data_IF_810113124048
#
_entry.id   IF_810113124048
#
_cell.length_a   1.000
_cell.length_b   1.000
_cell.length_c   1.000
_cell.angle_alpha   90.00
_cell.angle_beta   90.00
_cell.angle_gamma   90.00
#
_symmetry.space_group_name_H-M   'P 1'
#
loop_
_entity.id
_entity.type
_entity.pdbx_description
1 polymer ?
#
# COMPACT_ATOMS: atom_id res chain seq x y z
N UNK A 1 -3.56 -3.50 -3.93
CA UNK A 1 -3.03 -2.87 -4.99
C UNK A 1 -1.88 -2.56 -4.71
N UNK A 2 -0.57 -2.82 -5.95
CA UNK A 2 0.49 -1.86 -5.39
C UNK A 2 0.88 -0.58 -6.55
N UNK A 3 1.31 0.01 -6.46
CA UNK A 3 1.27 1.45 -6.99
C UNK A 3 2.83 1.84 -7.28
N UNK A 4 3.42 2.33 -8.49
CA UNK A 4 4.98 2.84 -8.38
C UNK A 4 4.47 4.10 -8.92
N UNK A 5 5.62 4.90 -8.88
CA UNK A 5 5.30 6.88 -8.85
C UNK A 5 6.74 7.20 -9.58
N UNK A 6 6.97 7.73 -10.29
CA UNK A 6 8.28 8.32 -10.96
C UNK A 6 7.72 9.77 -10.96
N UNK A 7 8.83 10.22 -9.83
CA UNK A 7 8.89 11.81 -10.00
C UNK A 7 10.09 12.63 -10.71
N UNK A 8 9.90 13.94 -11.49
CA UNK A 8 10.77 14.31 -12.20
C UNK A 8 11.73 15.42 -11.72
N UNK A 9 11.12 15.38 -10.17
CA UNK A 9 11.68 16.28 -9.39
C UNK A 9 11.48 15.88 -7.67
N UNK A 10 11.36 15.33 -6.63
CA UNK A 10 11.49 14.59 -5.36
C UNK A 10 11.38 16.13 -4.75
N UNK A 11 10.59 16.77 -4.08
CA UNK A 11 9.89 17.83 -3.91
C UNK A 11 11.56 17.91 -2.64
N UNK A 12 12.53 18.52 -1.89
CA UNK A 12 13.02 18.70 -1.17
C UNK A 12 12.69 19.06 0.10
N UNK A 13 12.04 18.66 1.50
CA UNK A 13 11.37 19.00 2.59
C UNK A 13 10.75 18.85 3.07
N UNK A 14 9.52 17.78 2.94
CA UNK A 14 8.57 17.45 3.73
C UNK A 14 7.87 16.41 3.90
N UNK A 15 8.27 15.58 4.95
CA UNK A 15 8.37 14.46 5.44
C UNK A 15 7.56 14.46 5.86
N UNK A 16 6.63 15.81 6.48
CA UNK A 16 5.20 15.33 7.66
C UNK A 16 3.97 14.92 6.97
N UNK A 17 3.58 13.77 7.19
CA UNK A 17 1.91 13.45 7.02
C UNK A 17 1.83 13.32 5.29
N UNK A 18 2.50 13.07 4.65
CA UNK A 18 1.49 13.01 3.11
C UNK A 18 1.23 11.86 3.23
N UNK A 19 -0.23 11.42 3.19
CA UNK A 19 -0.89 10.21 3.13
C UNK A 19 -0.92 9.68 1.58
N UNK A 20 -0.83 8.74 1.60
CA UNK A 20 -0.66 7.81 0.42
C UNK A 20 -1.89 8.02 -0.87
N UNK A 21 -3.17 9.13 0.07
CA UNK A 21 -3.95 9.70 -1.11
C UNK A 21 -3.69 10.63 -1.49
N UNK A 22 -3.00 11.55 -0.32
CA UNK A 22 -2.49 13.26 -1.19
C UNK A 22 -1.24 12.98 -2.42
N UNK A 23 -0.40 11.44 -2.17
CA UNK A 23 0.79 11.10 -3.54
C UNK A 23 0.32 11.10 -4.96
N UNK A 24 -1.64 10.59 -4.67
CA UNK A 24 -2.03 10.14 -5.91
C UNK A 24 -2.90 11.23 -7.00
N UNK A 25 -3.05 12.44 -5.68
CA UNK A 25 -3.47 13.54 -6.27
C UNK A 25 -2.26 14.67 -7.05
N UNK A 26 -1.15 14.76 -6.46
CA UNK A 26 -0.51 16.03 -7.05
C UNK A 26 -0.35 15.84 -8.63
N UNK A 27 -0.89 17.69 -8.58
CA UNK A 27 -1.12 17.82 -10.21
C UNK A 27 0.87 17.88 -10.32
N UNK A 28 1.31 17.24 -11.15
CA UNK A 28 2.99 17.62 -11.71
C UNK A 28 2.82 16.58 -12.96
N UNK A 29 4.02 16.43 -13.55
CA UNK A 29 4.61 15.66 -14.10
C UNK A 29 5.31 14.16 -13.43
N UNK A 30 4.76 13.23 -13.06
CA UNK A 30 4.37 12.75 -12.22
C UNK A 30 4.20 11.19 -12.72
N UNK A 31 4.71 10.16 -13.60
CA UNK A 31 4.25 8.53 -14.33
C UNK A 31 3.82 8.36 -13.16
N UNK A 32 2.59 8.11 -12.97
CA UNK A 32 2.11 6.61 -12.01
C UNK A 32 1.42 5.35 -13.14
N UNK A 33 1.98 4.32 -12.40
CA UNK A 33 1.61 2.98 -12.73
C UNK A 33 1.04 2.13 -11.12
N UNK A 34 -0.36 1.42 -11.25
CA UNK A 34 -0.54 0.78 -10.59
C UNK A 34 -1.09 -0.53 -10.82
N UNK A 35 -0.81 -1.56 -10.03
CA UNK A 35 -0.82 -3.10 -10.82
C UNK A 35 -1.78 -3.70 -9.46
N UNK A 36 -2.82 -4.35 -10.27
CA UNK A 36 -3.42 -5.25 -9.74
C UNK A 36 -3.81 -6.81 -10.04
N UNK A 37 -3.67 -7.92 -9.49
CA UNK A 37 -4.10 -9.05 -9.99
C UNK A 37 -5.36 -9.36 -10.64
N UNK A 38 -6.81 -8.24 -10.06
CA UNK A 38 -7.65 -8.69 -10.91
C UNK A 38 -7.79 -7.60 -11.93
N UNK A 39 -8.34 -8.18 -13.36
CA UNK A 39 -8.47 -7.27 -14.68
C UNK A 39 -9.70 -6.44 -14.19
N UNK A 40 -10.90 -7.06 -13.49
CA UNK A 40 -12.17 -6.06 -13.03
C UNK A 40 -11.63 -4.64 -12.26
N UNK A 41 -10.46 -5.31 -11.09
CA UNK A 41 -9.96 -3.92 -10.56
C UNK A 41 -9.30 -2.88 -11.65
N UNK A 42 -8.36 -3.52 -12.17
CA UNK A 42 -7.83 -2.65 -12.85
C UNK A 42 -8.92 -1.67 -14.31
N UNK A 43 -9.90 -2.49 -14.62
CA UNK A 43 -11.04 -1.85 -15.67
C UNK A 43 -11.31 -0.49 -14.91
N UNK A 44 -11.88 -0.75 -13.47
CA UNK A 44 -12.66 -0.18 -12.72
C UNK A 44 -11.72 1.09 -12.40
N UNK A 45 -10.77 0.96 -11.84
CA UNK A 45 -9.76 2.11 -11.74
C UNK A 45 -9.00 2.49 -12.81
N UNK A 46 -8.33 2.57 -14.51
CA UNK A 46 -8.70 3.32 -15.46
C UNK A 46 -9.82 4.01 -15.46
N UNK A 47 -10.63 3.36 -15.35
CA UNK A 47 -11.95 4.34 -15.61
C UNK A 47 -12.30 5.39 -14.71
N UNK A 48 -12.01 5.34 -13.54
CA UNK A 48 -11.88 6.44 -12.37
C UNK A 48 -11.01 7.45 -13.06
N UNK A 49 -9.42 6.76 -13.44
CA UNK A 49 -8.75 7.43 -13.73
C UNK A 49 -8.93 8.81 -14.71
N UNK A 50 -9.42 8.34 -15.88
CA UNK A 50 -9.95 8.54 -17.00
C UNK A 50 -10.92 9.20 -17.13
N UNK A 51 -12.01 9.53 -15.75
CA UNK A 51 -13.08 10.14 -15.33
C UNK A 51 -12.72 11.96 -14.31
N UNK A 52 -11.39 11.44 -13.58
CA UNK A 52 -10.68 12.24 -13.08
C UNK A 52 -9.90 13.19 -13.70
N UNK A 53 -9.40 12.77 -15.09
CA UNK A 53 -8.46 13.38 -15.97
C UNK A 53 -7.17 13.35 -15.57
N UNK A 54 -6.76 11.81 -14.62
CA UNK A 54 -5.54 11.61 -14.13
C UNK A 54 -4.61 10.97 -14.61
N UNK A 55 -3.27 11.21 -15.00
CA UNK A 55 -2.07 10.53 -16.00
C UNK A 55 -1.71 9.30 -15.34
N UNK A 56 -2.69 8.44 -15.11
CA UNK A 56 -2.19 6.70 -14.36
C UNK A 56 -2.24 5.78 -15.07
N UNK A 57 -1.55 5.03 -15.51
CA UNK A 57 -1.37 3.67 -16.21
C UNK A 57 -2.01 2.72 -15.32
N UNK A 58 -2.71 1.66 -15.56
CA UNK A 58 -2.98 0.27 -14.51
C UNK A 58 -2.57 -0.67 -15.72
N UNK A 59 -1.92 -2.04 -14.62
CA UNK A 59 -1.48 -3.09 -15.58
C UNK A 59 -1.97 -4.43 -14.73
N UNK A 60 -2.78 -5.34 -15.16
CA UNK A 60 -3.02 -6.37 -14.67
C UNK A 60 -1.98 -7.38 -14.67
N UNK A 61 -0.84 -7.55 -13.06
CA UNK A 61 0.09 -8.07 -12.87
C UNK A 61 -0.08 -8.73 -11.63
N UNK A 62 0.58 -9.70 -11.19
CA UNK A 62 0.60 -10.96 -10.16
C UNK A 62 2.45 -10.19 -9.10
N UNK A 63 1.72 -9.73 -8.24
CA UNK A 63 3.27 -8.60 -7.70
C UNK A 63 4.06 -9.52 -6.96
N UNK A 64 3.59 -10.63 -6.87
CA UNK A 64 4.48 -12.01 -5.91
C UNK A 64 5.77 -12.87 -6.75
N UNK A 65 4.78 -12.75 -8.12
CA UNK A 65 5.49 -13.90 -9.07
C UNK A 65 6.15 -13.02 -10.29
N UNK A 66 5.53 -11.95 -10.90
CA UNK A 66 5.68 -11.17 -11.79
C UNK A 66 6.86 -10.13 -11.59
N UNK A 67 7.49 -9.59 -12.63
CA UNK A 67 8.51 -8.20 -11.70
C UNK A 67 7.90 -6.92 -12.00
N UNK A 68 7.80 -5.71 -11.25
CA UNK A 68 7.39 -4.90 -10.77
C UNK A 68 7.92 -4.15 -11.74
N UNK A 69 7.20 -3.05 -12.34
CA UNK A 69 7.63 -2.30 -13.28
C UNK A 69 8.75 -1.21 -12.80
N UNK A 70 10.03 -1.42 -13.60
CA UNK A 70 10.75 -0.41 -13.50
C UNK A 70 11.03 1.16 -13.59
N UNK A 71 12.42 1.54 -13.15
CA UNK A 71 12.79 2.95 -13.44
C UNK A 71 11.31 3.88 -12.57
N UNK A 72 10.85 3.42 -11.22
CA UNK A 72 10.44 4.33 -10.51
C UNK A 72 10.93 4.85 -9.59
N UNK A 73 10.78 6.22 -9.08
CA UNK A 73 11.44 6.50 -7.43
C UNK A 73 10.72 5.77 -6.53
N UNK A 74 9.68 6.04 -6.08
CA UNK A 74 8.60 5.26 -4.92
C UNK A 74 8.00 4.51 -5.51
N UNK A 75 7.89 3.04 -4.66
CA UNK A 75 7.40 1.94 -4.68
C UNK A 75 6.09 1.90 -3.71
N UNK A 76 5.21 1.56 -3.74
CA UNK A 76 3.74 1.99 -3.06
C UNK A 76 3.11 0.70 -2.47
N UNK A 77 2.49 0.46 -1.61
CA UNK A 77 1.54 -0.55 -1.32
C UNK A 77 0.53 -0.01 -0.56
N UNK A 78 -0.72 -0.19 -0.86
CA UNK A 78 -1.79 -0.33 -0.06
C UNK A 78 -2.75 -1.22 0.18
N UNK A 79 -3.22 -1.41 1.34
CA UNK A 79 -4.29 -2.55 1.76
C UNK A 79 -3.72 -4.07 1.22
N UNK A 80 -2.90 -4.42 1.13
CA UNK A 80 -2.54 -5.78 0.25
C UNK A 80 -1.89 -6.12 1.61
N UNK A 81 -0.79 -6.05 2.03
CA UNK A 81 0.13 -7.13 2.96
C UNK A 81 -0.16 -7.63 4.02
N UNK A 82 -2.02 -7.12 4.42
CA UNK A 82 -2.51 -8.29 5.14
C UNK A 82 -3.20 -9.36 4.54
N UNK A 83 -3.52 -9.60 3.42
CA UNK A 83 -3.60 -10.63 2.98
C UNK A 83 -2.65 -11.53 2.60
N UNK A 84 -1.74 -11.56 3.00
CA UNK A 84 -0.03 -11.82 2.67
C UNK A 84 0.08 -12.86 3.72
N UNK A 85 0.79 -13.74 3.82
CA UNK A 85 1.34 -14.63 5.14
C UNK A 85 2.79 -13.84 4.66
N UNK A 86 3.84 -14.43 5.84
CA UNK A 86 5.09 -14.03 6.44
C UNK A 86 5.82 -14.23 5.23
N UNK A 87 6.18 -15.35 4.82
CA UNK A 87 7.18 -15.54 3.29
C UNK A 87 6.96 -14.44 2.40
N UNK A 88 5.55 -14.72 2.02
CA UNK A 88 4.89 -13.53 0.82
C UNK A 88 5.21 -12.11 0.92
N UNK A 89 4.69 -11.45 1.84
CA UNK A 89 5.01 -10.60 2.68
C UNK A 89 6.66 -10.07 2.53
N UNK A 90 7.61 -10.77 2.92
CA UNK A 90 8.99 -10.69 3.01
C UNK A 90 9.39 -10.84 1.46
N UNK A 91 9.02 -11.30 0.86
CA UNK A 91 9.12 -11.55 -0.83
C UNK A 91 8.35 -10.25 -1.43
N UNK A 92 7.31 -9.65 -1.52
CA UNK A 92 7.24 -8.52 -1.95
C UNK A 92 7.74 -6.88 -1.36
N UNK A 93 7.90 -7.08 -0.10
CA UNK A 93 8.71 -6.23 0.30
C UNK A 93 10.67 -6.22 -0.13
N UNK A 94 10.81 -7.28 -0.37
CA UNK A 94 12.40 -7.02 -1.00
C UNK A 94 11.89 -6.94 -2.05
N UNK A 95 11.40 -7.29 -3.19
CA UNK A 95 10.67 -6.96 -4.63
C UNK A 95 10.30 -5.23 -4.66
N UNK A 96 9.68 -4.76 -3.80
CA UNK A 96 9.58 -3.59 -3.76
C UNK A 96 10.47 -2.88 -3.45
N UNK A 97 11.66 -3.41 -2.79
CA UNK A 97 12.74 -2.66 -2.37
C UNK A 97 14.04 -2.57 -3.59
N UNK A 98 13.96 -3.75 -4.33
CA UNK A 98 14.43 -3.61 -5.69
C UNK A 98 14.24 -2.57 -6.64
N UNK A 99 12.99 -2.64 -6.82
CA UNK A 99 12.47 -1.97 -7.93
C UNK A 99 12.21 -0.37 -7.67
N UNK A 100 12.18 0.24 -6.47
CA UNK A 100 11.94 1.22 -5.93
C UNK A 100 13.37 2.19 -5.94
N UNK A 101 13.54 3.29 -6.54
CA UNK A 101 15.05 3.80 -6.94
C UNK A 101 15.35 4.60 -5.29
N UNK A 102 14.19 5.44 -4.86
CA UNK A 102 14.48 6.52 -3.37
C UNK A 102 13.79 5.77 -2.51
N UNK A 103 12.27 5.01 -2.27
CA UNK A 103 11.44 5.19 -1.37
C UNK A 103 10.68 3.73 -1.72
N UNK A 104 10.11 3.25 -0.70
CA UNK A 104 9.24 1.51 -0.31
C UNK A 104 8.17 2.61 0.63
N UNK A 105 7.21 2.83 0.49
CA UNK A 105 5.39 2.95 1.26
C UNK A 105 4.65 1.39 1.43
N UNK A 106 4.19 1.59 2.34
CA UNK A 106 3.02 0.49 2.86
C UNK A 106 2.48 1.05 3.85
N UNK A 107 0.79 1.59 3.56
CA UNK A 107 -0.13 2.08 4.21
C UNK A 107 -0.92 0.69 4.24
N UNK A 108 -1.10 0.18 5.63
CA UNK A 108 -2.21 -1.03 5.63
C UNK A 108 -2.79 -1.10 7.16
N UNK A 109 -3.75 -2.18 7.16
CA UNK A 109 -3.99 -2.32 8.99
C UNK A 109 -3.38 -2.80 9.68
N UNK A 110 -3.60 -2.20 10.71
CA UNK A 110 -2.97 -2.73 12.53
C UNK A 110 -3.70 -3.53 13.11
N UNK A 111 -2.98 -5.56 13.04
CA UNK A 111 -4.08 -6.27 13.94
C UNK A 111 -4.10 -5.13 15.14
N UNK A 112 -4.86 -4.98 16.01
CA UNK A 112 -5.06 -4.48 17.11
C UNK A 112 -6.61 -4.80 17.81
N UNK A 113 -6.80 -5.23 19.02
CA UNK A 113 -8.06 -4.65 19.56
C UNK A 113 -9.31 -3.85 19.51
N UNK A 114 -8.57 -2.58 19.59
CA UNK A 114 -9.61 -1.34 19.32
C UNK A 114 -9.78 -1.24 17.82
N UNK A 115 -8.97 -1.99 16.68
CA UNK A 115 -9.74 -2.08 15.66
C UNK A 115 -10.47 -3.21 15.21
N UNK A 116 -10.31 -3.98 15.89
CA UNK A 116 -10.98 -5.06 15.62
C UNK A 116 -12.42 -4.58 16.16
N UNK A 117 -12.76 -4.06 17.28
CA UNK A 117 -14.18 -3.33 17.59
C UNK A 117 -14.45 -2.33 16.79
N UNK A 118 -13.41 -1.28 15.83
CA UNK A 118 -14.13 -0.58 15.63
C UNK A 118 -14.39 -0.66 13.42
N UNK A 119 -13.51 -1.85 13.62
CA UNK A 119 -13.94 -2.99 12.21
C UNK A 119 -15.65 -3.22 12.28
N UNK A 120 -16.14 -4.16 13.21
CA UNK A 120 -17.31 -4.32 13.33
C UNK A 120 -18.13 -3.51 14.07
N UNK A 121 -17.87 -2.63 14.77
CA UNK A 121 -19.03 -1.73 14.60
C UNK A 121 -18.82 -0.79 12.94
N UNK A 122 -17.85 -0.30 12.48
CA UNK A 122 -18.30 0.90 11.23
C UNK A 122 -18.68 -0.08 10.66
N UNK A 123 -18.42 -1.41 10.37
CA UNK A 123 -19.11 -2.62 9.51
C UNK A 123 -20.40 -2.52 9.58
N UNK A 124 -20.83 -2.54 10.84
CA UNK A 124 -22.64 -3.11 11.11
C UNK A 124 -23.71 -1.19 10.30
N UNK A 125 -22.54 -0.51 10.51
CA UNK A 125 -23.15 1.50 10.87
C UNK A 125 -22.99 1.50 9.62
N UNK A 126 -22.00 1.62 8.95
CA UNK A 126 -21.93 2.04 7.81
C UNK A 126 -22.22 1.37 6.35
N UNK A 127 -23.00 0.22 6.42
CA UNK A 127 -22.86 -0.44 5.38
C UNK A 127 -24.14 -1.69 5.74
N UNK A 128 -25.10 -2.12 4.82
CA UNK A 128 -26.00 -3.42 4.62
C UNK A 128 -25.69 -4.81 4.06
N UNK A 129 -23.88 -4.33 3.69
CA UNK A 129 -23.46 -5.68 3.20
C UNK A 129 -23.09 -6.80 3.74
N UNK A 130 -23.78 -7.78 4.21
CA UNK A 130 -23.16 -9.14 4.92
C UNK A 130 -21.67 -9.34 4.50
N UNK A 131 -21.23 -8.97 3.78
CA UNK A 131 -20.18 -9.65 3.25
C UNK A 131 -18.93 -8.47 3.90
N UNK A 132 -19.18 -7.34 4.06
CA UNK A 132 -18.45 -6.49 4.62
C UNK A 132 -18.59 -7.07 5.82
N UNK A 133 -19.84 -6.72 6.87
CA UNK A 133 -19.71 -7.73 8.07
C UNK A 133 -18.72 -8.68 8.31
N UNK A 134 -18.52 -9.32 7.72
CA UNK A 134 -17.27 -10.82 7.49
C UNK A 134 -15.81 -10.21 7.85
N UNK A 135 -15.91 -9.69 6.19
CA UNK A 135 -14.33 -9.70 5.73
C UNK A 135 -13.86 -8.47 6.53
N UNK A 136 -14.23 -7.14 6.94
CA UNK A 136 -13.41 -6.55 7.75
C UNK A 136 -13.43 -6.64 9.16
N UNK A 137 -13.75 -7.37 10.30
CA UNK A 137 -13.36 -7.84 11.11
C UNK A 137 -11.87 -8.75 10.95
N UNK A 138 -12.32 -9.67 10.03
CA UNK A 138 -10.90 -10.79 9.17
C UNK A 138 -9.91 -9.89 8.98
N UNK A 139 -9.93 -9.77 8.28
CA UNK A 139 -8.74 -8.36 7.65
C UNK A 139 -8.11 -7.88 8.79
N UNK A 140 -8.93 -7.24 10.00
CA UNK A 140 -7.71 -6.31 10.86
C UNK A 140 -7.12 -8.19 11.89
N UNK A 141 -7.84 -9.05 11.57
CA UNK A 141 -7.32 -10.34 12.34
C UNK A 141 -6.26 -10.56 11.72
N UNK A 142 -6.17 -10.71 10.32
CA UNK A 142 -5.24 -11.37 9.37
C UNK A 142 -3.72 -10.10 9.63
N UNK A 143 -4.24 -9.39 9.75
CA UNK A 143 -3.43 -7.91 9.60
C UNK A 143 -2.38 -8.07 10.37
N UNK A 144 -0.93 -7.34 10.20
CA UNK A 144 0.21 -7.90 11.12
C UNK A 144 -0.04 -6.65 12.29
N UNK A 145 0.85 -7.01 13.32
CA UNK A 145 1.29 -5.35 14.25
C UNK A 145 2.80 -4.94 13.94
N UNK A 146 2.75 -3.96 14.69
CA UNK A 146 4.31 -2.75 14.34
C UNK A 146 5.19 -4.02 14.33
N UNK A 147 5.21 -4.35 15.17
CA UNK A 147 6.27 -5.01 15.57
C UNK A 147 7.07 -6.31 14.32
N UNK A 148 5.67 -6.80 13.96
CA UNK A 148 6.13 -8.28 12.75
C UNK A 148 6.12 -7.27 11.55
N UNK A 149 5.41 -6.14 11.11
CA UNK A 149 6.38 -5.71 9.91
C UNK A 149 7.57 -4.66 10.05
N UNK A 150 7.83 -4.89 11.69
CA UNK A 150 9.50 -4.29 11.53
C UNK A 150 10.22 -5.84 11.19
N UNK A 151 10.64 -6.86 11.73
CA UNK A 151 11.14 -7.86 11.75
C UNK A 151 10.73 -8.35 10.05
N UNK A 152 9.68 -8.70 9.88
CA UNK A 152 9.33 -8.71 7.88
C UNK A 152 10.38 -8.17 6.75
N UNK A 153 10.19 -6.46 7.04
CA UNK A 153 10.68 -5.51 6.57
C UNK A 153 12.25 -5.54 6.38
N UNK A 154 12.76 -5.67 8.01
CA UNK A 154 14.55 -6.27 7.99
C UNK A 154 14.82 -7.48 7.30
N UNK A 155 13.93 -8.40 7.60
CA UNK A 155 14.17 -9.80 6.84
C UNK A 155 14.36 -9.86 5.29
N UNK A 156 13.48 -8.73 4.85
CA UNK A 156 13.59 -8.41 3.55
C UNK A 156 14.43 -7.08 3.00
N UNK A 157 15.57 -7.40 3.52
CA UNK A 157 16.61 -6.23 3.81
C UNK A 157 16.47 -4.66 3.52
N UNK A 158 15.42 -4.52 4.43
CA UNK A 158 14.94 -2.94 4.41
C UNK A 158 15.15 -2.34 5.36
N UNK A 159 16.82 -2.28 5.68
CA UNK A 159 17.55 -1.39 6.47
C UNK A 159 17.21 -0.23 7.13
N UNK A 160 16.82 0.55 8.06
CA UNK A 160 17.03 1.70 8.49
C UNK A 160 15.30 1.52 8.40
N UNK A 161 14.61 0.94 8.09
CA UNK A 161 13.06 0.68 8.18
C UNK A 161 12.24 1.72 9.16
N UNK A 162 10.96 2.84 8.93
CA UNK A 162 10.53 3.26 9.55
C UNK A 162 9.06 2.38 10.08
N UNK A 163 8.20 1.86 10.76
CA UNK A 163 7.08 2.02 10.78
C UNK A 163 6.34 2.62 11.84
N UNK A 164 5.28 3.52 11.67
CA UNK A 164 4.33 4.00 12.41
C UNK A 164 2.85 3.81 12.45
N UNK A 165 2.33 4.01 13.59
CA UNK A 165 0.41 3.96 13.96
C UNK A 165 0.13 4.97 12.93
N UNK A 166 -1.18 4.93 12.28
CA UNK A 166 -1.78 6.13 11.45
C UNK A 166 -3.27 6.10 11.82
N UNK A 167 -4.01 6.71 12.12
CA UNK A 167 -5.05 6.81 12.92
C UNK A 167 -6.12 6.48 11.30
N UNK A 168 -7.33 5.61 11.19
CA UNK A 168 -7.83 4.90 12.50
C UNK A 168 -7.31 3.52 12.04
N UNK A 169 -6.24 2.90 13.27
CA UNK A 169 -6.23 1.29 13.24
C UNK A 169 -5.10 1.38 11.97
N UNK A 170 -4.64 1.62 11.21
CA UNK A 170 -3.48 2.13 10.09
C UNK A 170 -1.97 2.25 10.80
N UNK A 171 -1.18 1.14 9.85
CA UNK A 171 0.02 1.52 9.80
C UNK A 171 0.77 2.18 8.72
N UNK A 172 1.80 2.94 8.47
CA UNK A 172 2.74 3.54 7.58
C UNK A 172 4.39 2.94 7.53
N UNK A 173 4.22 2.10 6.50
CA UNK A 173 5.59 1.76 6.85
C UNK A 173 6.46 2.82 5.34
N UNK A 174 8.02 2.98 6.47
CA UNK A 174 8.73 4.07 5.23
C UNK A 174 9.80 3.39 5.43
N UNK A 175 10.71 2.82 4.02
CA UNK A 175 11.81 2.99 3.77
C UNK A 175 12.80 3.79 2.80
N UNK A 176 13.64 4.32 3.20
CA UNK A 176 14.76 5.20 1.90
C UNK A 176 15.74 4.29 1.24
N UNK A 177 15.90 4.33 -0.08
CA UNK A 177 17.09 3.66 -0.35
C UNK A 177 18.63 4.05 0.04
N UNK A 178 19.44 3.64 0.98
CA UNK A 178 20.37 4.07 1.52
C UNK A 178 21.54 5.02 0.53
#
# INVERSE_FOLDING_TARGET
>A
MVGVAKYRHLPHGRSNGMLADDLWLSQGDVDHCGVDLRPRAVEIAQSRAEKAGAAVRFAVLQALTEELPSGFDIVMCSLFLHHLNREEAVTLLAKMATTARHMVLVNDLVRSRRGLILAHLAARLLTVSSVVWVDAPRSVRTAFTIDEVQELALAAGLAGVTVSRRWPCRMLLEWKRP
#
